data_IF_886171312871
#
_entry.id   IF_886171312871
#
_cell.length_a   1.000
_cell.length_b   1.000
_cell.length_c   1.000
_cell.angle_alpha   90.00
_cell.angle_beta   90.00
_cell.angle_gamma   90.00
#
_symmetry.space_group_name_H-M   'P 1'
#
loop_
_entity.id
_entity.type
_entity.pdbx_description
1 polymer ?
#
# COMPACT_ATOMS: atom_id res chain seq x y z
N UNK A 1 -4.17 10.27 0.07
CA UNK A 1 -5.27 10.17 -1.29
C UNK A 1 -4.41 10.70 -2.67
N UNK A 2 -5.13 12.36 -2.29
CA UNK A 2 -4.35 13.50 -3.24
C UNK A 2 -3.05 13.21 -3.85
N UNK A 3 -1.81 12.93 -3.24
CA UNK A 3 -0.89 12.78 -3.39
C UNK A 3 -0.65 11.43 -4.57
N UNK A 4 -0.96 10.50 -4.04
CA UNK A 4 -0.82 9.08 -4.83
C UNK A 4 -1.91 8.85 -5.85
N UNK A 5 -2.80 9.90 -6.05
CA UNK A 5 -4.25 10.17 -7.21
C UNK A 5 -3.08 10.73 -8.20
N UNK A 6 -2.54 12.13 -8.10
CA UNK A 6 -1.92 12.46 -8.73
C UNK A 6 -0.33 11.77 -9.52
N UNK A 7 0.09 10.49 -8.82
CA UNK A 7 0.60 9.29 -9.56
C UNK A 7 0.81 8.59 -10.06
N UNK A 8 -0.84 8.46 -10.43
CA UNK A 8 -1.20 7.52 -11.21
C UNK A 8 -1.99 8.15 -12.70
N UNK A 9 -1.89 9.58 -13.04
CA UNK A 9 -1.83 10.10 -14.11
C UNK A 9 -0.53 10.10 -15.32
N UNK A 10 0.57 9.50 -14.55
CA UNK A 10 1.68 9.65 -15.45
C UNK A 10 1.89 8.09 -15.11
N UNK A 11 3.03 7.36 -16.33
CA UNK A 11 3.55 6.21 -16.33
C UNK A 11 4.47 6.03 -15.02
N UNK A 12 5.68 7.56 -15.37
CA UNK A 12 6.78 7.37 -14.29
C UNK A 12 6.06 7.68 -12.30
N UNK A 13 5.07 8.25 -12.27
CA UNK A 13 4.41 8.49 -11.39
C UNK A 13 3.75 6.61 -10.56
N UNK A 14 3.27 5.96 -11.49
CA UNK A 14 3.10 4.38 -11.42
C UNK A 14 3.95 3.72 -11.03
N UNK A 15 5.06 3.94 -11.68
CA UNK A 15 6.55 3.32 -11.66
C UNK A 15 7.04 3.59 -10.35
N UNK A 16 7.11 5.02 -9.62
CA UNK A 16 7.63 5.10 -8.49
C UNK A 16 6.85 4.35 -7.41
N UNK A 17 5.50 4.62 -7.54
CA UNK A 17 4.17 4.22 -6.52
C UNK A 17 4.46 2.35 -6.37
N UNK A 18 5.18 1.42 -7.77
CA UNK A 18 5.21 0.13 -8.02
C UNK A 18 6.54 -0.22 -6.53
N UNK A 19 7.62 1.08 -7.31
CA UNK A 19 8.94 0.88 -6.90
C UNK A 19 8.43 0.94 -5.44
N UNK A 20 8.14 1.89 -5.09
CA UNK A 20 8.10 2.43 -3.21
C UNK A 20 7.69 1.73 -2.50
N UNK A 21 6.00 0.96 -2.60
CA UNK A 21 5.59 -0.24 -1.87
C UNK A 21 5.78 -1.60 -2.70
N UNK A 22 6.95 -1.44 -3.73
CA UNK A 22 7.22 -3.04 -3.65
C UNK A 22 6.27 -3.94 -4.46
N UNK A 23 5.83 -3.21 -5.44
CA UNK A 23 4.86 -3.91 -6.52
C UNK A 23 5.53 -4.14 -7.49
N UNK A 24 4.75 -5.01 -8.49
CA UNK A 24 5.69 -5.24 -9.93
C UNK A 24 5.20 -4.33 -10.49
N UNK A 25 5.96 -4.13 -11.95
CA UNK A 25 5.95 -3.71 -13.46
C UNK A 25 4.12 -4.24 -13.49
N UNK A 26 3.58 -3.25 -13.61
CA UNK A 26 2.05 -3.10 -14.05
C UNK A 26 1.01 -3.14 -13.09
N UNK A 27 1.34 -3.48 -12.06
CA UNK A 27 0.25 -3.74 -10.55
C UNK A 27 -0.53 -2.23 -10.82
N UNK A 28 -0.22 -0.98 -11.25
CA UNK A 28 -0.82 0.37 -11.16
C UNK A 28 -1.42 0.62 -12.70
N UNK A 29 -1.70 0.07 -13.31
CA UNK A 29 -1.52 0.05 -15.29
C UNK A 29 -3.12 0.62 -15.15
N UNK A 30 -3.85 0.12 -15.07
CA UNK A 30 -5.67 0.38 -14.81
C UNK A 30 -6.06 1.17 -13.97
N UNK A 31 -7.47 1.94 -14.33
CA UNK A 31 -7.88 2.45 -12.71
C UNK A 31 -8.49 1.40 -11.72
N UNK A 32 -8.70 0.03 -11.55
CA UNK A 32 -9.43 -1.39 -11.38
C UNK A 32 -7.93 -1.08 -10.31
N UNK A 33 -7.06 -1.68 -11.12
CA UNK A 33 -6.04 -1.76 -10.00
C UNK A 33 -4.99 -1.09 -9.58
N UNK A 34 -5.41 0.78 -9.48
CA UNK A 34 -5.10 1.84 -9.18
C UNK A 34 -6.16 1.70 -7.47
N UNK A 35 -7.38 1.58 -7.71
CA UNK A 35 -8.42 1.57 -6.75
C UNK A 35 -8.18 0.50 -6.03
N UNK A 36 -8.11 -0.96 -6.39
CA UNK A 36 -7.16 -1.99 -5.83
C UNK A 36 -6.43 -1.88 -4.50
N UNK A 37 -4.81 -1.03 -5.47
CA UNK A 37 -3.82 -0.24 -4.54
C UNK A 37 -4.46 0.24 -3.17
N UNK A 38 -5.39 1.15 -3.78
CA UNK A 38 -5.90 2.09 -2.63
C UNK A 38 -6.83 1.59 -1.09
N UNK A 39 -7.85 0.83 -2.22
CA UNK A 39 -8.19 0.13 -0.97
C UNK A 39 -8.23 -1.07 0.15
N UNK A 40 -7.62 -2.18 -0.78
CA UNK A 40 -7.01 -3.10 -0.14
C UNK A 40 -5.71 -3.59 0.05
N UNK A 41 -4.80 -3.38 -0.57
CA UNK A 41 -3.40 -3.72 -0.71
C UNK A 41 -2.17 -2.31 -0.60
N UNK A 42 -2.45 -1.01 -0.15
CA UNK A 42 -1.50 0.03 -0.45
C UNK A 42 -1.70 0.60 1.07
N UNK A 43 -1.61 2.36 0.83
CA UNK A 43 -1.19 2.93 1.30
C UNK A 43 -1.97 2.87 2.61
N UNK A 44 -3.41 2.22 2.82
CA UNK A 44 -4.44 2.70 3.98
C UNK A 44 -4.43 0.91 4.65
N UNK A 45 -4.69 0.01 3.83
CA UNK A 45 -4.71 -1.64 4.09
C UNK A 45 -4.24 -1.58 5.08
N UNK A 46 -3.23 -1.23 6.01
CA UNK A 46 -2.71 -1.30 7.37
C UNK A 46 -3.49 -2.10 8.43
N UNK A 47 -3.35 -3.60 8.05
CA UNK A 47 -4.25 -4.49 9.12
C UNK A 47 -3.98 -3.90 10.80
N UNK A 48 -4.91 -3.17 11.17
CA UNK A 48 -4.43 -2.11 12.68
C UNK A 48 -5.30 -3.24 13.44
N UNK A 49 -4.37 -4.34 14.10
CA UNK A 49 -4.39 -4.74 15.11
C UNK A 49 -4.83 -3.76 16.44
N UNK A 50 -6.14 -3.65 17.05
CA UNK A 50 -6.70 -2.37 17.82
C UNK A 50 -5.52 -2.28 19.01
N UNK A 51 -5.04 -1.20 19.22
CA UNK A 51 -3.99 -1.18 19.92
C UNK A 51 -3.30 -2.28 20.83
N UNK A 52 -3.25 -3.22 20.38
CA UNK A 52 -3.14 -4.93 21.06
C UNK A 52 -1.92 -4.46 22.04
N UNK A 53 -1.50 -4.05 23.66
CA UNK A 53 -0.38 -4.22 24.04
C UNK A 53 0.54 -5.42 24.05
N UNK A 54 0.24 -6.81 23.19
CA UNK A 54 1.09 -7.69 22.70
C UNK A 54 1.39 -7.79 21.13
N UNK A 55 1.45 -6.51 20.62
CA UNK A 55 1.19 -6.02 19.20
C UNK A 55 3.15 -5.60 19.11
N UNK A 56 4.03 -6.19 19.74
CA UNK A 56 5.81 -5.90 19.43
C UNK A 56 6.01 -5.66 18.08
N UNK A 57 5.66 -6.09 17.23
CA UNK A 57 5.96 -5.80 16.27
C UNK A 57 5.91 -4.27 15.66
N UNK A 58 6.67 -3.77 14.86
CA UNK A 58 6.76 -2.71 14.45
C UNK A 58 5.47 -1.81 13.50
N UNK A 59 4.78 -0.76 13.62
CA UNK A 59 3.73 -0.46 12.63
C UNK A 59 2.31 -1.03 12.57
N UNK A 60 2.44 -2.16 14.27
CA UNK A 60 1.34 -3.59 14.34
C UNK A 60 -0.03 -2.56 15.17
N UNK A 61 0.09 -1.21 15.81
CA UNK A 61 -0.73 -0.66 16.52
C UNK A 61 -0.47 1.10 15.91
N UNK A 62 -1.50 1.57 16.31
CA UNK A 62 -2.01 2.82 15.84
C UNK A 62 -1.07 3.88 16.33
N UNK A 63 -0.59 3.76 17.42
CA UNK A 63 0.36 4.65 18.21
C UNK A 63 1.75 4.97 17.22
N UNK A 64 2.14 3.36 17.12
CA UNK A 64 3.45 3.58 16.35
C UNK A 64 3.11 4.08 14.90
N UNK A 65 2.49 3.95 14.17
CA UNK A 65 1.69 4.29 13.17
C UNK A 65 2.16 5.83 12.74
N UNK A 66 0.81 6.23 14.10
CA UNK A 66 1.00 7.67 14.23
C UNK A 66 2.23 8.19 14.34
N UNK A 67 3.31 7.70 15.40
CA UNK A 67 4.33 8.23 15.51
C UNK A 67 5.51 8.49 14.47
N UNK A 68 5.25 7.26 13.80
CA UNK A 68 6.05 7.24 12.28
C UNK A 68 5.55 8.28 11.30
N UNK A 69 4.35 8.36 10.89
CA UNK A 69 3.44 9.82 9.91
C UNK A 69 4.10 10.66 10.73
N UNK A 70 3.76 10.80 11.54
CA UNK A 70 4.19 12.64 12.82
C UNK A 70 5.49 12.88 12.46
N UNK A 71 6.34 12.24 12.75
CA UNK A 71 7.70 12.35 13.27
C UNK A 71 8.62 12.21 12.44
N UNK A 72 10.24 13.11 11.94
CA UNK A 72 11.10 12.73 11.18
C UNK A 72 10.54 13.80 9.72
N UNK A 73 12.00 13.88 8.94
CA UNK A 73 12.12 14.41 7.71
C UNK A 73 11.52 13.34 6.31
N UNK A 74 11.43 12.97 6.49
CA UNK A 74 10.92 11.68 5.30
C UNK A 74 9.77 12.21 4.80
N UNK A 75 9.16 12.19 3.60
CA UNK A 75 8.12 12.55 3.01
C UNK A 75 6.77 11.37 3.43
N UNK A 76 5.36 12.23 3.72
CA UNK A 76 4.61 10.85 3.66
C UNK A 76 4.26 10.19 3.01
N UNK A 77 4.70 10.16 1.88
CA UNK A 77 4.65 8.84 0.76
C UNK A 77 5.87 7.37 1.18
N UNK A 78 7.01 7.81 1.56
CA UNK A 78 8.07 7.28 2.27
C UNK A 78 7.80 6.60 3.38
N UNK A 79 7.17 7.19 3.85
CA UNK A 79 6.51 6.26 5.47
C UNK A 79 5.74 6.02 5.26
N UNK A 80 4.69 5.78 4.40
CA UNK A 80 3.72 4.90 4.30
C UNK A 80 3.87 3.53 3.25
N UNK A 81 5.09 4.35 2.58
CA UNK A 81 5.72 2.85 1.98
C UNK A 81 6.06 1.86 2.59
N UNK A 82 7.14 2.32 3.90
CA UNK A 82 7.69 2.06 5.07
C UNK A 82 7.15 0.86 5.74
N UNK A 83 5.69 1.59 6.39
CA UNK A 83 4.80 0.92 7.13
C UNK A 83 3.85 -0.35 6.44
N UNK A 84 3.89 0.02 4.66
CA UNK A 84 3.05 -1.09 3.97
C UNK A 84 4.10 -2.23 4.17
N UNK A 85 5.55 -1.87 3.92
CA UNK A 85 6.19 -2.94 3.40
C UNK A 85 6.48 -3.96 4.96
N UNK A 86 6.51 -3.73 5.80
CA UNK A 86 6.74 -4.01 6.95
C UNK A 86 5.38 -4.57 7.41
N UNK A 87 4.33 -4.47 7.18
CA UNK A 87 3.14 -5.47 7.46
C UNK A 87 2.72 -6.15 6.28
N UNK A 88 2.99 -6.10 4.89
CA UNK A 88 2.51 -7.41 4.05
C UNK A 88 3.70 -8.72 3.95
N UNK A 89 3.22 -9.79 4.12
CA UNK A 89 3.89 -11.05 4.55
C UNK A 89 4.55 -11.00 2.36
N UNK A 90 5.89 -10.92 2.40
CA UNK A 90 7.02 -11.22 1.96
C UNK A 90 6.64 -10.73 0.45
N UNK A 91 7.86 -9.88 -0.30
CA UNK A 91 7.71 -9.13 -1.32
C UNK A 91 7.34 -10.23 -2.60
N UNK A 92 6.49 -10.06 -3.69
CA UNK A 92 6.32 -10.51 -4.55
C UNK A 92 4.75 -10.33 -5.60
N UNK A 93 4.91 -10.65 -6.88
CA UNK A 93 4.47 -10.12 -7.47
C UNK A 93 2.79 -10.27 -6.91
N UNK A 94 2.11 -9.38 -6.83
CA UNK A 94 0.63 -9.60 -6.35
C UNK A 94 -0.41 -9.28 -7.97
N UNK A 95 0.28 -8.72 -8.81
CA UNK A 95 -0.32 -8.36 -10.19
C UNK A 95 -1.58 -9.61 -10.41
N UNK A 96 -1.02 -10.94 -10.40
CA UNK A 96 -1.82 -11.81 -10.62
C UNK A 96 -3.08 -12.32 -9.38
N UNK A 97 -2.73 -11.96 -7.86
CA UNK A 97 -3.66 -12.75 -7.07
C UNK A 97 -4.81 -11.25 -7.65
N UNK A 98 -4.07 -10.20 -7.59
CA UNK A 98 -5.15 -9.01 -8.07
C UNK A 98 -6.02 -8.84 -8.70
N UNK A 99 -5.65 -9.69 -9.76
CA UNK A 99 -6.04 -9.62 -11.29
C UNK A 99 -7.07 -10.73 -11.26
N UNK A 100 -6.83 -12.06 -10.05
CA UNK A 100 -8.04 -12.99 -10.02
C UNK A 100 -9.19 -12.57 -9.13
N UNK A 101 -8.70 -11.49 -8.04
CA UNK A 101 -9.49 -10.77 -7.50
C UNK A 101 -10.79 -9.88 -8.51
N UNK A 102 -10.04 -9.36 -9.33
CA UNK A 102 -10.64 -8.32 -10.28
C UNK A 102 -11.86 -9.27 -10.92
N UNK A 103 -10.88 -10.54 -11.77
CA UNK A 103 -11.92 -11.41 -12.18
C UNK A 103 -12.84 -11.50 -11.41
N UNK A 104 -13.40 -12.46 -10.05
CA UNK A 104 -14.34 -13.01 -9.23
C UNK A 104 -14.97 -11.91 -9.37
N UNK A 105 -14.76 -10.46 -8.72
CA UNK A 105 -15.80 -9.70 -8.55
C UNK A 105 -16.16 -8.96 -9.71
N UNK A 106 -15.84 -9.44 -11.43
CA UNK A 106 -16.96 -8.75 -11.98
C UNK A 106 -17.63 -9.67 -12.69
N UNK A 107 -17.64 -11.50 -12.30
CA UNK A 107 -18.35 -12.48 -12.49
C UNK A 107 -19.18 -12.83 -11.34
N UNK A 108 -19.62 -11.87 -10.53
CA UNK A 108 -21.09 -11.55 -9.66
C UNK A 108 -21.93 -9.73 -10.05
#
# INVERSE_FOLDING_TARGET
>A
HLAIGMKFGSQEGRRELESKFGLCEGDLETPELQILFTLYDGATGVKLEYNDPLCEKDYCNIKKICAKLTKGKESLLDKLATIYKTNKPAPGCYAEALRNMITLLKDD
#
